data_IF_057661038380
#
_entry.id   IF_057661038380
#
_cell.length_a   1.000
_cell.length_b   1.000
_cell.length_c   1.000
_cell.angle_alpha   90.00
_cell.angle_beta   90.00
_cell.angle_gamma   90.00
#
_symmetry.space_group_name_H-M   'P 1'
#
loop_
_entity.id
_entity.type
_entity.pdbx_description
1 polymer ?
#
# COMPACT_ATOMS: atom_id res chain seq x y z
N UNK A 1 -9.83 40.29 -13.50
CA UNK A 1 -9.40 39.43 -12.51
C UNK A 1 -8.13 39.55 -12.22
N UNK A 2 -7.69 40.38 -10.52
CA UNK A 2 -6.10 40.47 -10.82
C UNK A 2 -5.20 39.26 -11.07
N UNK A 3 -4.21 39.40 -11.30
CA UNK A 3 -2.96 38.11 -11.16
C UNK A 3 -3.01 38.25 -9.25
N UNK A 4 -3.17 38.77 -8.85
CA UNK A 4 -3.10 38.87 -7.25
C UNK A 4 -4.05 37.40 -6.75
N UNK A 5 -5.55 38.27 -7.37
CA UNK A 5 -6.64 37.46 -6.87
C UNK A 5 -6.38 35.99 -7.21
N UNK A 6 -6.16 35.38 -8.18
CA UNK A 6 -5.97 33.87 -8.90
C UNK A 6 -4.64 33.36 -8.05
N UNK A 7 -3.88 34.36 -7.73
CA UNK A 7 -2.81 33.74 -6.95
C UNK A 7 -3.29 33.16 -5.08
N UNK A 8 -4.27 34.03 -4.72
CA UNK A 8 -5.00 34.13 -3.39
C UNK A 8 -5.68 32.86 -3.45
N UNK A 9 -6.19 32.72 -4.69
CA UNK A 9 -7.85 31.50 -4.78
C UNK A 9 -7.05 30.33 -4.86
N UNK A 10 -5.78 30.16 -5.22
CA UNK A 10 -4.99 28.90 -5.44
C UNK A 10 -4.24 28.49 -4.32
N UNK A 11 -3.87 29.54 -3.63
CA UNK A 11 -3.36 29.47 -2.30
C UNK A 11 -4.26 28.56 -1.13
N UNK A 12 -5.30 29.85 -1.15
CA UNK A 12 -6.34 29.27 -0.57
C UNK A 12 -6.99 27.87 -1.00
N UNK A 13 -7.08 27.05 -1.84
CA UNK A 13 -7.65 26.00 -2.62
C UNK A 13 -6.55 25.10 -2.09
N UNK A 14 -5.52 25.58 -2.10
CA UNK A 14 -4.18 24.32 -1.70
C UNK A 14 -4.12 24.33 0.16
N UNK A 15 -4.24 25.29 0.87
CA UNK A 15 -4.51 25.14 2.22
C UNK A 15 -5.69 24.38 2.70
N UNK A 16 -6.80 24.29 1.74
CA UNK A 16 -7.93 23.58 2.03
C UNK A 16 -7.74 22.29 1.98
N UNK A 17 -7.28 21.75 0.85
CA UNK A 17 -6.86 20.47 0.42
C UNK A 17 -6.16 19.67 1.76
N UNK A 18 -5.28 20.61 2.32
CA UNK A 18 -4.15 20.63 3.27
C UNK A 18 -4.88 19.95 4.35
N UNK A 19 -5.58 20.82 4.52
CA UNK A 19 -6.42 20.53 6.17
C UNK A 19 -7.31 18.91 5.50
N UNK A 20 -8.22 19.03 4.37
CA UNK A 20 -8.45 17.98 4.69
C UNK A 20 -7.90 16.85 4.17
N UNK A 21 -6.97 16.80 3.72
CA UNK A 21 -5.32 16.06 3.62
C UNK A 21 -4.74 15.19 5.01
N UNK A 22 -4.93 16.45 5.85
CA UNK A 22 -4.20 16.02 7.15
C UNK A 22 -5.65 15.52 7.98
N UNK A 23 -6.52 15.63 7.92
CA UNK A 23 -7.65 14.88 8.48
C UNK A 23 -7.99 13.65 8.55
N UNK A 24 -7.84 13.43 7.37
CA UNK A 24 -7.68 12.27 6.72
C UNK A 24 -6.72 11.31 7.21
N UNK A 25 -5.52 11.61 6.99
CA UNK A 25 -4.40 11.12 7.65
C UNK A 25 -4.85 10.85 9.15
N UNK A 26 -4.92 11.49 9.95
CA UNK A 26 -5.06 11.41 11.60
C UNK A 26 -6.12 10.30 11.67
N UNK A 27 -7.62 10.57 11.16
CA UNK A 27 -8.77 9.53 11.06
C UNK A 27 -8.38 8.39 10.12
N UNK A 28 -7.63 8.32 9.45
CA UNK A 28 -7.10 6.88 9.38
C UNK A 28 -6.47 6.18 9.83
N UNK A 29 -5.33 7.01 10.65
CA UNK A 29 -4.39 5.98 11.91
C UNK A 29 -5.32 5.48 12.82
N UNK A 30 -6.38 6.61 13.50
CA UNK A 30 -7.36 6.31 14.67
C UNK A 30 -8.23 5.18 14.20
N UNK A 31 -8.78 5.40 12.74
CA UNK A 31 -9.36 3.98 12.49
C UNK A 31 -9.08 2.74 12.33
N UNK A 32 -7.34 2.68 11.91
CA UNK A 32 -6.75 1.29 11.83
C UNK A 32 -6.61 1.00 12.81
N UNK A 33 -6.25 1.61 14.13
CA UNK A 33 -5.94 1.56 15.19
C UNK A 33 -6.91 0.66 16.03
N UNK A 34 -8.36 1.63 15.71
CA UNK A 34 -9.37 1.41 16.91
C UNK A 34 -10.39 0.11 16.21
N UNK A 35 -10.33 0.02 14.82
CA UNK A 35 -11.30 -1.29 14.58
C UNK A 35 -11.24 -2.54 15.27
N UNK A 36 -9.55 -2.46 14.94
CA UNK A 36 -9.48 -4.30 15.30
C UNK A 36 -9.66 -4.52 16.40
N UNK A 37 -9.51 -3.27 17.45
CA UNK A 37 -9.82 -3.95 19.11
C UNK A 37 -11.28 -3.19 19.75
N UNK A 38 -12.42 -3.07 18.67
CA UNK A 38 -13.45 -2.98 19.13
C UNK A 38 -14.38 -4.33 18.27
N UNK A 39 -14.86 -5.21 19.12
CA UNK A 39 -15.54 -6.44 18.80
C UNK A 39 -16.62 -6.01 17.61
N UNK A 40 -17.13 -5.70 17.86
CA UNK A 40 -18.58 -5.27 16.77
C UNK A 40 -18.56 -4.36 15.81
N UNK A 41 -16.80 -3.99 15.53
CA UNK A 41 -15.98 -3.34 14.25
C UNK A 41 -15.23 -4.14 13.63
N UNK A 42 -14.93 -5.58 14.64
CA UNK A 42 -14.11 -6.42 14.19
C UNK A 42 -14.35 -6.27 12.19
N UNK A 43 -15.70 -6.92 12.01
CA UNK A 43 -16.01 -7.27 10.60
C UNK A 43 -15.55 -6.13 9.76
N UNK A 44 -15.70 -4.61 10.38
CA UNK A 44 -14.97 -3.75 9.18
C UNK A 44 -13.58 -3.77 8.91
N UNK A 45 -12.64 -4.40 9.81
CA UNK A 45 -11.46 -4.38 10.04
C UNK A 45 -11.01 -5.51 9.14
N UNK A 46 -11.89 -6.69 8.46
CA UNK A 46 -11.31 -7.61 7.66
C UNK A 46 -11.08 -7.14 5.89
N UNK A 47 -12.17 -6.16 5.45
CA UNK A 47 -11.47 -5.66 4.62
C UNK A 47 -10.06 -5.12 4.52
N UNK A 48 -9.80 -4.60 5.27
CA UNK A 48 -8.76 -4.11 5.10
C UNK A 48 -7.73 -5.20 5.46
N UNK A 49 -8.04 -6.13 6.60
CA UNK A 49 -6.44 -7.04 6.53
C UNK A 49 -6.42 -7.60 4.74
N UNK A 50 -7.71 -7.95 3.70
CA UNK A 50 -7.29 -8.42 2.60
C UNK A 50 -6.95 -7.96 2.10
N UNK A 51 -7.05 -6.25 2.02
CA UNK A 51 -6.62 -5.49 1.50
C UNK A 51 -4.61 -5.41 1.35
N UNK A 52 -4.33 -5.89 3.10
CA UNK A 52 -3.33 -5.88 2.91
C UNK A 52 -2.52 -7.14 2.71
N UNK A 53 -3.11 -8.51 2.72
CA UNK A 53 -2.73 -9.86 1.78
C UNK A 53 -2.87 -9.49 0.72
N UNK A 54 -3.63 -8.66 -0.01
CA UNK A 54 -3.49 -8.55 -1.74
C UNK A 54 -1.98 -7.75 -1.90
N UNK A 55 -1.88 -6.26 -1.36
CA UNK A 55 -0.48 -5.99 -1.78
C UNK A 55 0.60 -6.53 -1.26
N UNK A 56 0.49 -7.41 -0.53
CA UNK A 56 1.87 -8.62 0.07
C UNK A 56 1.69 -9.67 -1.33
N UNK A 57 0.50 -10.36 -1.74
CA UNK A 57 0.59 -11.53 -2.74
C UNK A 57 1.61 -10.69 -3.86
N UNK A 58 1.00 -9.67 -4.78
CA UNK A 58 1.36 -8.56 -5.47
C UNK A 58 2.51 -8.13 -5.42
N UNK A 59 3.11 -8.21 -4.08
CA UNK A 59 4.58 -7.48 -4.26
C UNK A 59 5.25 -9.33 -4.40
N UNK A 60 4.93 -10.10 -4.08
CA UNK A 60 5.83 -11.19 -4.69
C UNK A 60 5.51 -11.52 -6.23
N UNK A 61 4.23 -11.50 -6.79
CA UNK A 61 4.15 -11.73 -8.25
C UNK A 61 4.70 -10.43 -9.45
N UNK A 62 4.91 -9.45 -8.52
CA UNK A 62 4.71 -8.00 -10.04
C UNK A 62 6.54 -8.45 -9.71
N UNK A 63 7.66 -8.89 -8.35
CA UNK A 63 9.04 -9.39 -8.65
C UNK A 63 8.77 -10.25 -9.10
N UNK A 64 8.66 -11.69 -9.18
CA UNK A 64 8.72 -12.18 -10.39
C UNK A 64 8.41 -12.21 -11.63
N UNK A 65 7.79 -10.85 -11.30
CA UNK A 65 7.64 -10.64 -13.31
C UNK A 65 8.81 -10.04 -13.63
N UNK A 66 8.99 -8.82 -12.88
CA UNK A 66 10.49 -7.99 -12.73
C UNK A 66 11.70 -9.05 -12.93
N UNK A 67 11.78 -10.18 -12.13
CA UNK A 67 13.12 -10.58 -12.19
C UNK A 67 13.51 -11.79 -13.31
N UNK A 68 12.25 -11.39 -14.25
CA UNK A 68 12.35 -12.64 -15.41
C UNK A 68 11.52 -13.68 -15.29
N UNK A 69 10.75 -13.89 -14.11
CA UNK A 69 9.90 -15.45 -13.89
C UNK A 69 8.72 -15.13 -14.34
N UNK A 70 7.41 -15.42 -13.70
CA UNK A 70 5.99 -15.78 -14.39
C UNK A 70 5.25 -15.43 -12.87
N UNK A 71 3.90 -14.25 -13.07
CA UNK A 71 3.24 -14.31 -11.94
C UNK A 71 1.97 -15.39 -12.37
N UNK A 72 1.34 -16.72 -12.03
CA UNK A 72 0.49 -17.54 -12.76
C UNK A 72 -0.82 -17.01 -11.80
N UNK A 73 -1.12 -17.01 -10.49
CA UNK A 73 -2.11 -16.91 -10.21
C UNK A 73 -1.91 -16.36 -8.68
N UNK A 74 -2.79 -16.10 -7.80
CA UNK A 74 -2.53 -15.75 -6.32
C UNK A 74 -3.92 -15.57 -5.86
N UNK A 75 -4.05 -16.65 -4.29
CA UNK A 75 -5.68 -16.70 -3.73
C UNK A 75 -5.35 -15.89 -2.54
N UNK A 76 -6.43 -15.11 -1.81
CA UNK A 76 -6.97 -14.49 -0.79
C UNK A 76 -8.21 -15.52 -0.36
N UNK A 77 -7.54 -15.88 1.73
CA UNK A 77 -9.17 -16.03 1.71
C UNK A 77 -9.44 -15.70 2.90
N UNK A 78 -10.93 -15.64 3.39
CA UNK A 78 -12.04 -15.00 4.15
C UNK A 78 -11.38 -14.65 5.98
N UNK A 79 -9.94 -15.73 6.08
CA UNK A 79 -9.44 -15.45 7.12
C UNK A 79 -8.17 -14.68 7.00
N UNK A 80 -8.26 -13.94 5.90
CA UNK A 80 -6.78 -12.85 5.55
C UNK A 80 -5.69 -13.76 5.64
N UNK A 81 -5.61 -15.16 5.13
CA UNK A 81 -4.29 -15.81 4.87
C UNK A 81 -4.22 -15.63 3.16
N UNK A 82 -3.40 -15.44 2.46
CA UNK A 82 -2.93 -14.91 1.10
C UNK A 82 -1.92 -16.40 0.33
N UNK A 83 -1.34 -16.34 -0.61
CA UNK A 83 -0.37 -16.92 -1.27
C UNK A 83 -0.35 -16.55 -2.71
N UNK A 84 0.78 -16.28 -3.21
CA UNK A 84 1.21 -16.12 -4.46
C UNK A 84 1.88 -17.26 -5.30
N UNK A 85 1.33 -17.70 -6.53
CA UNK A 85 2.12 -18.87 -7.17
C UNK A 85 2.64 -17.97 -8.53
N UNK A 86 3.94 -18.06 -8.16
CA UNK A 86 5.40 -17.21 -9.35
C UNK A 86 6.00 -18.62 -9.57
N UNK A 87 6.65 -18.55 -10.86
CA UNK A 87 7.32 -19.39 -10.83
C UNK A 87 8.56 -18.55 -11.83
N UNK A 88 9.63 -19.02 -10.92
CA UNK A 88 11.44 -18.51 -11.31
C UNK A 88 12.31 -18.98 -12.29
N UNK A 89 13.22 -18.82 -12.81
CA UNK A 89 14.49 -20.03 -13.90
C UNK A 89 14.91 -20.72 -12.97
N UNK A 90 15.39 -21.69 -13.41
CA UNK A 90 15.71 -22.68 -12.60
C UNK A 90 17.48 -22.22 -11.53
N UNK A 91 17.69 -22.52 -10.64
CA UNK A 91 18.91 -22.20 -9.60
C UNK A 91 19.16 -20.49 -9.64
N UNK A 92 17.48 -20.18 -8.67
CA UNK A 92 17.62 -18.40 -9.08
C UNK A 92 17.22 -17.76 -7.67
N UNK A 93 17.95 -18.68 -6.47
CA UNK A 93 18.48 -18.33 -5.53
C UNK A 93 18.05 -16.68 -5.21
N UNK A 94 19.06 -16.21 -6.01
CA UNK A 94 18.86 -14.41 -5.45
C UNK A 94 17.52 -14.00 -5.96
N UNK A 95 16.99 -14.82 -6.72
CA UNK A 95 15.64 -14.30 -7.40
C UNK A 95 14.29 -14.68 -6.08
N UNK A 96 14.96 -15.30 -5.98
CA UNK A 96 13.67 -16.12 -4.73
C UNK A 96 14.00 -15.13 -3.63
N UNK A 97 14.99 -14.80 -3.03
CA UNK A 97 14.95 -13.91 -2.48
C UNK A 97 14.64 -12.41 -2.40
N UNK A 98 14.44 -12.50 -3.88
CA UNK A 98 14.14 -11.07 -4.19
C UNK A 98 12.53 -10.82 -4.42
N UNK A 99 11.70 -12.12 -4.60
CA UNK A 99 10.44 -12.33 -4.51
C UNK A 99 10.10 -12.09 -3.19
N UNK A 100 10.69 -12.72 -2.21
CA UNK A 100 9.96 -12.68 -1.10
C UNK A 100 10.22 -11.35 -0.74
N UNK A 101 11.44 -10.73 -0.65
CA UNK A 101 11.50 -9.51 -0.13
C UNK A 101 10.23 -8.56 -1.00
N UNK A 102 9.79 -8.50 -1.97
CA UNK A 102 8.96 -7.76 -2.76
C UNK A 102 7.45 -7.89 -2.10
N UNK A 103 6.73 -8.99 -1.57
CA UNK A 103 5.84 -9.27 -0.74
C UNK A 103 6.40 -8.14 0.76
N UNK A 104 7.34 -8.20 1.25
CA UNK A 104 7.61 -7.34 2.95
C UNK A 104 7.76 -6.24 2.11
N UNK A 105 8.22 -5.97 1.00
CA UNK A 105 8.71 -4.44 0.77
C UNK A 105 7.90 -3.41 0.16
N UNK A 106 6.86 -3.89 -0.84
CA UNK A 106 6.03 -3.59 -1.69
C UNK A 106 5.08 -2.86 -1.36
N UNK A 107 4.19 -3.24 -0.16
CA UNK A 107 3.04 -2.12 0.26
C UNK A 107 3.78 -1.39 0.99
N UNK A 108 5.01 -0.71 1.72
CA UNK A 108 5.82 0.34 1.98
C UNK A 108 6.11 1.41 0.47
N UNK A 109 6.73 0.87 -0.64
CA UNK A 109 7.29 1.49 -2.07
C UNK A 109 5.70 1.98 -2.56
N UNK A 110 4.61 1.28 -2.33
CA UNK A 110 2.89 1.64 -3.39
C UNK A 110 2.42 2.55 -1.96
N UNK A 111 2.94 2.31 -0.85
CA UNK A 111 2.06 3.71 0.06
C UNK A 111 3.03 4.85 0.09
N UNK A 112 4.04 4.88 0.13
CA UNK A 112 5.28 6.12 -0.36
C UNK A 112 5.17 6.95 -1.74
N UNK A 113 4.47 6.12 -2.27
CA UNK A 113 3.78 6.61 -4.11
C UNK A 113 2.89 7.80 -3.93
N UNK A 114 1.84 6.40 -3.26
CA UNK A 114 0.79 7.20 -2.67
C UNK A 114 0.43 8.53 -1.86
N UNK A 115 1.42 8.37 -1.30
CA UNK A 115 1.68 9.79 -0.48
C UNK A 115 2.31 10.90 -0.93
N UNK A 116 2.75 10.59 -2.18
CA UNK A 116 3.64 11.32 -2.92
C UNK A 116 2.43 12.09 -4.01
N UNK A 117 1.71 11.07 -5.13
CA UNK A 117 0.74 11.41 -5.73
C UNK A 117 -0.52 12.10 -4.94
N UNK A 118 -1.04 11.95 -3.91
CA UNK A 118 -1.92 12.51 -2.86
C UNK A 118 -1.68 13.89 -2.72
N UNK A 119 -0.16 14.06 -3.11
CA UNK A 119 -0.11 16.20 -2.88
C UNK A 119 -0.94 16.67 -3.65
N UNK A 120 -1.62 16.18 -5.04
CA UNK A 120 -2.10 17.05 -5.68
C UNK A 120 -3.40 16.33 -6.26
N UNK A 121 -4.58 17.33 -6.42
CA UNK A 121 -5.67 16.80 -6.80
C UNK A 121 -6.22 15.75 -7.79
N UNK A 122 -5.18 16.21 -9.00
CA UNK A 122 -4.94 15.34 -9.82
C UNK A 122 -4.32 14.01 -9.67
N UNK A 123 -2.92 14.33 -9.35
CA UNK A 123 -2.31 12.56 -8.51
C UNK A 123 -3.21 12.11 -7.72
N UNK A 124 -4.26 12.43 -7.33
CA UNK A 124 -4.70 11.10 -5.99
C UNK A 124 -6.04 10.66 -7.14
N UNK A 125 -6.36 11.62 -7.98
CA UNK A 125 -7.42 11.00 -8.87
C UNK A 125 -6.30 9.67 -10.02
N UNK A 126 -5.48 9.92 -9.87
CA UNK A 126 -4.45 9.27 -11.17
C UNK A 126 -3.85 7.75 -10.03
N UNK A 127 -3.73 8.29 -8.66
CA UNK A 127 -2.95 7.35 -7.92
C UNK A 127 -4.59 6.10 -7.55
N UNK A 128 -6.03 6.70 -8.00
CA UNK A 128 -6.86 5.83 -7.19
C UNK A 128 -7.15 5.03 -8.48
N UNK A 129 -7.29 5.67 -9.81
CA UNK A 129 -7.61 4.91 -10.95
C UNK A 129 -6.30 3.87 -11.45
N UNK A 130 -5.12 4.17 -10.66
CA UNK A 130 -4.05 3.13 -11.42
C UNK A 130 -4.22 1.86 -10.30
N UNK A 131 -4.54 1.79 -9.30
CA UNK A 131 -5.01 1.08 -8.19
C UNK A 131 -6.17 -0.10 -8.34
N UNK A 132 -7.03 0.67 -8.79
CA UNK A 132 -8.36 0.39 -9.38
C UNK A 132 -8.54 -0.10 -10.32
N UNK A 133 -7.50 -0.08 -11.46
CA UNK A 133 -7.22 -0.70 -12.37
C UNK A 133 -6.20 -1.94 -12.72
N UNK A 134 -5.50 -1.51 -11.16
CA UNK A 134 -4.38 -2.42 -11.23
C UNK A 134 -5.11 -4.25 -10.35
N UNK A 135 -6.21 -3.49 -9.41
CA UNK A 135 -7.20 -4.57 -8.79
C UNK A 135 -7.90 -4.95 -9.68
N UNK A 136 -8.24 -4.40 -10.89
CA UNK A 136 -9.63 -5.05 -11.85
C UNK A 136 -8.90 -6.27 -12.50
N UNK A 137 -7.71 -5.71 -13.24
CA UNK A 137 -6.30 -6.57 -14.20
C UNK A 137 -5.65 -7.45 -13.36
N UNK A 138 -5.50 -7.14 -11.94
CA UNK A 138 -5.54 -8.62 -11.36
C UNK A 138 -6.39 -9.55 -11.21
N UNK A 139 -7.65 -9.02 -10.70
CA UNK A 139 -8.90 -9.84 -10.90
C UNK A 139 -9.19 -10.63 -12.43
N UNK A 140 -8.90 -10.16 -13.30
CA UNK A 140 -9.07 -10.88 -14.55
C UNK A 140 -8.16 -11.64 -15.20
N UNK A 141 -6.69 -11.51 -14.68
CA UNK A 141 -5.88 -12.48 -15.22
C UNK A 141 -5.01 -13.11 -14.10
N UNK A 142 -4.91 -12.82 -12.95
CA UNK A 142 -4.18 -13.55 -11.33
C UNK A 142 -4.90 -13.95 -10.76
N UNK A 143 -5.79 -13.91 -10.34
CA UNK A 143 -6.27 -14.08 -9.17
C UNK A 143 -7.30 -15.07 -9.30
N UNK A 144 -7.37 -16.26 -8.13
CA UNK A 144 -8.01 -16.98 -7.91
C UNK A 144 -10.00 -17.01 -8.11
N UNK A 145 -10.49 -17.94 -8.69
CA UNK A 145 -11.99 -17.61 -9.32
C UNK A 145 -12.81 -17.62 -7.83
N UNK A 146 -13.73 -16.89 -7.54
CA UNK A 146 -14.73 -17.14 -6.27
C UNK A 146 -13.86 -15.36 -5.56
N UNK A 147 -13.89 -15.71 -3.71
CA UNK A 147 -13.43 -14.86 -3.34
C UNK A 147 -12.43 -13.80 -3.38
N UNK A 148 -11.29 -14.07 -4.22
CA UNK A 148 -10.05 -13.40 -4.10
C UNK A 148 -10.68 -12.42 -5.59
N UNK A 149 -11.42 -13.11 -6.58
CA UNK A 149 -11.93 -12.40 -7.98
C UNK A 149 -12.92 -11.50 -7.41
N UNK A 150 -13.50 -11.59 -6.77
CA UNK A 150 -14.41 -10.67 -6.16
C UNK A 150 -14.54 -9.75 -5.39
N UNK A 151 -13.59 -9.97 -4.12
CA UNK A 151 -12.89 -9.01 -3.88
C UNK A 151 -11.99 -7.72 -3.97
N UNK A 152 -11.52 -8.14 -5.55
CA UNK A 152 -10.55 -7.22 -6.51
C UNK A 152 -11.25 -6.82 -7.20
N UNK A 153 -12.28 -6.88 -7.71
CA UNK A 153 -12.49 -6.82 -8.85
C UNK A 153 -13.90 -5.45 -8.39
N UNK A 154 -14.50 -5.60 -7.11
CA UNK A 154 -15.52 -5.34 -5.89
C UNK A 154 -14.37 -3.51 -5.73
N UNK A 155 -13.26 -4.09 -4.83
CA UNK A 155 -12.34 -2.82 -4.51
C UNK A 155 -11.70 -1.97 -5.12
N UNK A 156 -11.34 -2.57 -6.75
CA UNK A 156 -10.87 -1.95 -7.78
C UNK A 156 -12.10 -1.42 -8.49
N UNK A 157 -12.95 -1.83 -8.92
CA UNK A 157 -14.59 -1.27 -9.24
C UNK A 157 -14.93 0.37 -8.39
N UNK A 158 -14.60 0.24 -7.14
CA UNK A 158 -15.11 1.23 -6.43
C UNK A 158 -13.41 2.59 -6.20
N UNK A 159 -12.82 2.05 -6.33
CA UNK A 159 -11.85 2.76 -6.03
C UNK A 159 -11.87 3.58 -7.69
N UNK A 160 -12.05 2.80 -9.06
CA UNK A 160 -12.39 3.54 -10.14
C UNK A 160 -13.22 4.44 -10.48
N UNK A 161 -14.67 4.39 -9.68
CA UNK A 161 -15.85 5.13 -9.26
C UNK A 161 -15.10 6.19 -8.52
N UNK A 162 -14.60 6.24 -7.55
CA UNK A 162 -14.16 7.34 -6.55
C UNK A 162 -13.07 8.10 -7.28
N UNK A 163 -12.05 7.83 -8.14
CA UNK A 163 -11.53 8.58 -9.21
C UNK A 163 -12.43 9.25 -9.76
N UNK A 164 -13.01 8.68 -10.32
CA UNK A 164 -13.83 9.52 -11.39
C UNK A 164 -14.96 10.48 -10.63
N UNK A 165 -16.33 10.13 -9.43
CA UNK A 165 -16.84 10.95 -9.35
C UNK A 165 -16.27 12.09 -8.04
N UNK A 166 -15.36 11.56 -7.18
CA UNK A 166 -15.13 12.31 -6.03
C UNK A 166 -14.72 13.13 -6.03
N UNK A 167 -14.83 14.56 -5.18
CA UNK A 167 -14.34 15.65 -5.36
C UNK A 167 -13.05 15.73 -4.76
N UNK A 168 -12.24 16.52 -5.44
CA UNK A 168 -10.94 16.42 -5.25
C UNK A 168 -9.96 16.35 -3.83
N UNK A 169 -10.87 17.03 -2.87
CA UNK A 169 -10.38 16.82 -1.33
C UNK A 169 -11.05 15.38 -0.87
N UNK A 170 -11.87 14.98 -1.29
CA UNK A 170 -11.89 13.58 -0.96
C UNK A 170 -11.52 12.44 -1.55
N UNK A 171 -10.98 12.49 -3.14
CA UNK A 171 -9.90 12.00 -3.70
C UNK A 171 -8.74 11.86 -3.09
N UNK A 172 -8.55 13.06 -2.65
CA UNK A 172 -6.71 13.49 -1.65
C UNK A 172 -7.21 12.00 -0.31
N UNK A 173 -8.13 12.42 0.38
CA UNK A 173 -8.52 11.93 1.55
C UNK A 173 -8.56 10.19 1.36
N UNK A 174 -8.99 9.59 0.40
CA UNK A 174 -9.33 8.09 0.00
C UNK A 174 -7.69 7.59 -0.50
N UNK A 175 -7.44 8.21 -1.14
CA UNK A 175 -5.62 7.41 -1.13
C UNK A 175 -4.69 7.82 -0.13
N UNK A 176 -4.75 9.15 0.66
CA UNK A 176 -4.33 9.37 1.67
C UNK A 176 -4.49 7.63 2.85
N UNK A 177 -5.96 7.68 2.85
CA UNK A 177 -6.50 6.25 3.52
C UNK A 177 -5.82 5.14 3.31
N UNK A 178 -5.32 4.88 1.75
CA UNK A 178 -4.95 3.93 1.05
C UNK A 178 -3.56 3.75 1.57
N UNK A 179 -3.13 5.05 1.54
CA UNK A 179 -1.12 4.61 2.14
C UNK A 179 -1.07 4.54 3.10
N UNK A 180 -2.39 5.02 4.10
CA UNK A 180 -2.18 4.82 5.42
C UNK A 180 -2.49 3.19 5.88
N UNK A 181 -3.07 2.60 5.13
CA UNK A 181 -3.81 1.08 5.59
C UNK A 181 -2.37 0.32 4.82
N UNK A 182 -1.61 0.28 3.55
CA UNK A 182 -0.36 0.07 3.36
C UNK A 182 0.67 0.28 4.19
N UNK A 183 0.90 1.45 5.06
CA UNK A 183 1.72 1.70 5.90
C UNK A 183 1.60 0.56 6.80
N UNK A 184 0.70 0.91 7.52
CA UNK A 184 0.22 -0.07 9.09
C UNK A 184 0.46 -1.42 8.39
N UNK A 185 0.08 -1.83 6.95
CA UNK A 185 0.07 -3.28 6.75
C UNK A 185 1.24 -4.40 7.11
N UNK A 186 2.74 -2.80 6.71
CA UNK A 186 3.93 -3.73 7.06
C UNK A 186 4.30 -3.91 8.73
N UNK A 187 3.75 -3.18 9.30
CA UNK A 187 3.78 -3.40 10.79
C UNK A 187 2.75 -3.85 12.17
N UNK A 188 1.46 -4.13 10.95
CA UNK A 188 0.18 -5.15 11.58
C UNK A 188 0.76 -6.57 11.24
N UNK A 189 1.54 -7.31 10.79
CA UNK A 189 2.16 -8.33 10.76
C UNK A 189 3.58 -8.43 10.60
N UNK A 190 4.23 -8.35 11.51
CA UNK A 190 5.13 -8.03 11.86
C UNK A 190 5.87 -9.35 12.74
N UNK A 191 5.10 -10.18 13.04
CA UNK A 191 4.89 -11.90 12.62
C UNK A 191 5.60 -12.27 11.47
N UNK A 192 5.58 -11.80 10.12
CA UNK A 192 6.31 -12.17 9.04
C UNK A 192 7.71 -11.76 9.29
N UNK A 193 7.91 -10.76 9.84
CA UNK A 193 9.40 -10.19 9.70
C UNK A 193 10.29 -10.99 10.63
N UNK A 194 9.65 -11.87 11.54
CA UNK A 194 10.69 -11.94 12.91
C UNK A 194 10.39 -13.70 13.07
N UNK A 195 9.35 -14.33 12.19
CA UNK A 195 9.06 -15.90 12.28
C UNK A 195 10.01 -16.78 11.22
N UNK A 196 10.24 -17.70 11.55
CA UNK A 196 10.70 -18.51 10.65
C UNK A 196 9.43 -19.43 10.01
N UNK A 197 9.00 -19.34 10.50
CA UNK A 197 7.47 -20.38 10.19
C UNK A 197 6.43 -19.31 9.76
N UNK A 198 5.71 -19.51 8.18
CA UNK A 198 4.19 -18.88 8.05
C UNK A 198 3.25 -19.23 9.00
N UNK A 199 2.36 -18.98 9.42
CA UNK A 199 0.78 -19.29 9.97
C UNK A 199 0.05 -19.30 9.15
N UNK A 200 -0.97 -19.50 8.82
CA UNK A 200 -1.28 -21.39 9.57
C UNK A 200 -0.51 -22.57 8.88
N UNK A 201 0.26 -22.27 7.47
CA UNK A 201 0.33 -23.36 6.66
C UNK A 201 1.52 -23.92 7.01
N UNK A 202 2.40 -23.42 7.95
CA UNK A 202 3.74 -24.21 8.16
C UNK A 202 4.70 -24.06 7.75
N UNK A 203 4.61 -23.29 5.83
CA UNK A 203 5.72 -23.40 5.02
C UNK A 203 6.77 -22.18 5.49
N UNK A 204 7.89 -21.95 5.04
CA UNK A 204 9.07 -21.12 5.54
C UNK A 204 8.46 -19.72 5.21
N UNK A 205 8.65 -19.02 6.00
CA UNK A 205 8.26 -17.29 5.96
C UNK A 205 9.38 -17.05 4.88
N UNK A 206 8.97 -15.67 4.30
CA UNK A 206 9.78 -14.47 3.33
C UNK A 206 11.25 -14.81 3.77
N UNK A 207 11.28 -14.19 5.04
CA UNK A 207 12.25 -14.00 5.84
C UNK A 207 13.23 -15.62 6.10
N UNK A 208 12.60 -16.70 6.05
CA UNK A 208 13.21 -17.89 6.33
C UNK A 208 13.90 -18.27 4.62
N UNK A 209 12.88 -18.04 3.64
CA UNK A 209 13.47 -18.02 2.14
C UNK A 209 14.62 -17.37 1.86
N UNK A 210 14.26 -16.12 2.62
CA UNK A 210 15.80 -15.16 2.27
C UNK A 210 16.79 -15.73 2.76
N UNK A 211 16.98 -16.24 3.96
CA UNK A 211 17.92 -16.95 4.91
C UNK A 211 18.05 -17.91 3.83
N UNK A 212 17.07 -19.21 3.61
CA UNK A 212 17.89 -20.38 2.46
C UNK A 212 18.40 -19.45 1.32
N UNK A 213 17.83 -19.17 1.07
CA UNK A 213 18.43 -18.18 -0.36
C UNK A 213 19.92 -17.58 -0.39
N UNK A 214 20.02 -16.80 0.45
CA UNK A 214 21.41 -15.78 0.67
C UNK A 214 22.12 -16.28 1.79
N UNK A 215 21.49 -17.34 2.79
CA UNK A 215 22.64 -17.40 4.20
C UNK A 215 22.66 -16.54 4.70
N UNK A 216 22.88 -16.72 6.19
CA UNK A 216 22.63 -15.90 7.43
C UNK A 216 20.81 -15.97 7.92
N UNK A 217 21.18 -15.41 9.33
CA UNK A 217 19.86 -15.55 9.84
C UNK A 217 18.56 -14.96 8.92
N UNK A 218 17.18 -15.64 9.76
CA UNK A 218 16.09 -15.23 9.06
C UNK A 218 16.14 -13.57 9.61
N UNK A 219 15.66 -13.58 10.98
CA UNK A 219 15.43 -12.18 11.31
C UNK A 219 16.46 -11.19 10.89
N UNK A 220 17.86 -10.97 10.64
CA UNK A 220 18.90 -10.04 10.00
C UNK A 220 17.97 -9.51 8.65
N UNK A 221 17.36 -10.59 7.90
CA UNK A 221 16.38 -10.41 6.74
C UNK A 221 15.23 -9.36 6.77
N UNK A 222 14.46 -10.22 8.10
CA UNK A 222 13.23 -8.84 8.37
C UNK A 222 13.37 -7.68 8.95
N UNK A 223 14.94 -7.75 9.98
CA UNK A 223 14.91 -6.41 10.07
C UNK A 223 15.63 -5.25 8.76
N UNK A 224 15.97 -5.70 8.09
CA UNK A 224 16.97 -5.04 6.69
C UNK A 224 15.14 -4.89 6.35
N UNK A 225 14.41 -5.60 5.85
CA UNK A 225 13.61 -5.34 5.42
C UNK A 225 11.95 -4.08 6.19
N UNK A 226 12.11 -4.63 7.65
CA UNK A 226 11.90 -3.43 7.90
C UNK A 226 12.37 -2.36 7.88
N UNK A 227 13.37 -1.90 8.09
CA UNK A 227 14.47 -0.84 8.01
C UNK A 227 13.91 -0.26 6.99
N UNK A 228 14.10 -1.02 5.49
CA UNK A 228 13.89 -0.31 4.38
C UNK A 228 12.57 0.07 3.94
N UNK A 229 11.59 -0.05 4.43
CA UNK A 229 10.30 -0.25 4.49
C UNK A 229 10.31 1.40 5.34
N UNK A 230 10.48 1.14 6.44
CA UNK A 230 10.34 2.36 7.18
C UNK A 230 11.02 3.71 6.87
N UNK A 231 12.10 3.37 5.99
CA UNK A 231 12.72 4.37 5.48
C UNK A 231 11.88 4.91 4.28
N UNK A 232 11.71 4.05 3.49
CA UNK A 232 10.93 4.54 1.82
C UNK A 232 9.00 5.72 2.82
N UNK A 233 8.68 4.84 4.07
CA UNK A 233 7.06 5.29 4.08
C UNK A 233 7.70 6.60 4.77
N UNK A 234 8.85 6.78 5.87
CA UNK A 234 9.50 8.18 6.06
C UNK A 234 9.48 9.31 5.49
N UNK A 235 10.16 9.05 4.08
CA UNK A 235 11.00 9.83 2.85
C UNK A 235 9.51 10.02 2.18
N UNK A 236 8.33 9.33 1.86
CA UNK A 236 7.36 9.64 1.12
C UNK A 236 6.30 10.48 2.21
N UNK A 237 6.25 10.23 3.58
CA UNK A 237 5.36 11.06 4.80
C UNK A 237 6.28 12.09 4.76
N UNK A 238 7.71 12.84 5.08
CA UNK A 238 8.15 14.08 4.59
C UNK A 238 7.69 14.42 3.90
N UNK A 239 7.80 13.56 2.42
CA UNK A 239 7.59 14.67 0.90
C UNK A 239 5.87 14.93 1.13
N UNK A 240 5.57 14.39 1.56
CA UNK A 240 3.53 14.57 1.52
C UNK A 240 3.39 15.90 2.60
N UNK A 241 3.78 15.84 3.87
CA UNK A 241 3.95 17.05 4.93
C UNK A 241 4.53 17.66 4.66
N UNK A 242 5.83 17.94 3.85
CA UNK A 242 6.49 18.81 3.61
C UNK A 242 6.13 19.99 2.56
N UNK A 243 5.46 19.30 1.85
CA UNK A 243 4.17 20.26 0.91
C UNK A 243 3.33 21.56 1.07
N UNK A 244 2.95 21.11 2.50
CA UNK A 244 1.46 21.71 3.47
C UNK A 244 2.74 22.84 3.93
N UNK A 245 3.91 22.90 4.49
CA UNK A 245 4.84 23.74 5.26
C UNK A 245 5.29 25.08 4.96
N UNK A 246 5.73 24.56 3.32
CA UNK A 246 6.60 25.83 2.77
C UNK A 246 5.34 27.16 2.02
N UNK A 247 4.07 26.75 2.24
CA UNK A 247 3.26 28.16 1.70
C UNK A 247 2.92 28.79 2.66
N UNK A 248 3.20 28.50 4.02
CA UNK A 248 2.79 29.32 5.15
C UNK A 248 3.76 30.20 5.72
N UNK A 249 4.96 30.28 5.61
CA UNK A 249 5.92 31.45 5.21
C UNK A 249 6.41 32.40 4.66
N UNK A 250 5.64 31.98 3.15
CA UNK A 250 6.34 32.77 1.88
C UNK A 250 4.90 33.74 1.70
N UNK A 251 3.47 33.32 2.03
CA UNK A 251 2.57 33.89 1.57
C UNK A 251 2.42 34.82 2.52
N UNK A 252 2.80 34.90 3.90
CA UNK A 252 2.92 36.18 4.87
C UNK A 252 3.85 37.22 4.75
N UNK A 253 4.73 37.20 3.55
CA UNK A 253 5.55 38.34 3.45
C UNK A 253 5.35 39.10 2.55
N UNK A 254 4.54 38.43 1.42
CA UNK A 254 4.47 39.19 0.34
C UNK A 254 2.77 40.10 0.51
#
# INVERSE_FOLDING_TARGET
>A
MSRATRVAERAIHRIQISRQARAALLWSIVATLALPRIPVLHTLWLPLLWLSTVAHELGHGLTALLVGGSFNRFVIRPDGSGTAFSSLPADANVLDALVSAGGLVGPAIVAATWFILARRPLGARVGLALFGGAFVAAAALVADPGFTQIYLGSVGGLALVAAALLSAGWAQGALVFLAVQMSLSVYTRSDYLFTEVAAPSGAPSDVANMAHALGGPYWAWGLACGLFSALVLVLGLRWYIGASGKLSLRDLRS
#
